data_IF_522312179017
#
_entry.id   IF_522312179017
#
_cell.length_a   1.000
_cell.length_b   1.000
_cell.length_c   1.000
_cell.angle_alpha   90.00
_cell.angle_beta   90.00
_cell.angle_gamma   90.00
#
_symmetry.space_group_name_H-M   'P 1'
#
loop_
_entity.id
_entity.type
_entity.pdbx_description
1 polymer ?
#
# COMPACT_ATOMS: atom_id res chain seq x y z
N UNK A 1 -24.25 -18.75 -20.69
CA UNK A 1 -25.04 -19.16 -19.96
C UNK A 1 -23.95 -19.76 -18.47
N UNK A 2 -22.53 -19.75 -18.80
CA UNK A 2 -21.99 -19.91 -17.57
C UNK A 2 -21.41 -18.99 -17.16
N UNK A 3 -21.19 -18.12 -17.65
CA UNK A 3 -20.26 -16.78 -17.38
C UNK A 3 -21.38 -15.73 -16.64
N UNK A 4 -22.70 -16.16 -16.38
CA UNK A 4 -23.76 -15.17 -15.88
C UNK A 4 -23.61 -16.34 -14.25
N UNK A 5 -23.86 -17.55 -14.23
CA UNK A 5 -23.43 -18.11 -13.08
C UNK A 5 -21.99 -17.56 -12.13
N UNK A 6 -21.22 -17.75 -12.75
CA UNK A 6 -20.06 -17.31 -11.91
C UNK A 6 -20.02 -15.86 -11.21
N UNK A 7 -20.19 -14.91 -12.07
CA UNK A 7 -20.59 -13.11 -11.55
C UNK A 7 -21.76 -13.38 -10.84
N UNK A 8 -22.50 -13.82 -10.88
CA UNK A 8 -23.85 -13.95 -9.49
C UNK A 8 -23.12 -14.64 -8.55
N UNK A 9 -22.29 -16.02 -8.55
CA UNK A 9 -21.57 -16.44 -7.52
C UNK A 9 -20.32 -15.27 -6.86
N UNK A 10 -19.64 -14.66 -7.43
CA UNK A 10 -19.01 -13.51 -7.30
C UNK A 10 -19.76 -12.63 -6.10
N UNK A 11 -20.69 -11.71 -6.85
CA UNK A 11 -21.33 -11.02 -6.10
C UNK A 11 -22.27 -11.58 -5.25
N UNK A 12 -22.57 -12.48 -5.32
CA UNK A 12 -23.12 -13.09 -3.86
C UNK A 12 -22.21 -13.53 -2.62
N UNK A 13 -20.84 -13.91 -3.16
CA UNK A 13 -19.56 -14.31 -1.59
C UNK A 13 -19.19 -12.54 -1.38
N UNK A 14 -19.42 -11.47 -2.30
CA UNK A 14 -18.72 -10.22 -1.73
C UNK A 14 -19.80 -9.67 -0.67
N UNK A 15 -21.18 -9.89 -1.39
CA UNK A 15 -22.35 -9.49 -0.51
C UNK A 15 -22.22 -10.06 0.94
N UNK A 16 -22.50 -11.57 1.04
CA UNK A 16 -21.35 -12.09 2.38
C UNK A 16 -20.52 -11.51 3.10
N UNK A 17 -19.88 -11.23 2.22
CA UNK A 17 -18.15 -10.80 2.86
C UNK A 17 -18.17 -9.33 3.50
N UNK A 18 -19.23 -8.76 2.75
CA UNK A 18 -19.31 -7.14 3.57
C UNK A 18 -20.35 -7.09 4.32
N UNK A 19 -21.77 -8.05 4.46
CA UNK A 19 -22.83 -8.68 5.38
C UNK A 19 -22.48 -9.17 6.33
N UNK A 20 -21.13 -9.70 6.67
CA UNK A 20 -20.69 -10.35 7.70
C UNK A 20 -19.31 -9.74 8.77
N UNK A 21 -19.53 -8.09 8.18
CA UNK A 21 -17.82 -7.66 8.80
C UNK A 21 -16.76 -8.30 8.54
N UNK A 22 -16.99 -9.49 7.77
CA UNK A 22 -14.95 -9.99 7.36
C UNK A 22 -14.70 -9.70 6.63
N UNK A 23 -14.39 -8.22 5.71
CA UNK A 23 -13.34 -8.27 4.51
C UNK A 23 -12.36 -9.27 5.34
N UNK A 24 -12.21 -10.29 4.63
CA UNK A 24 -10.65 -11.19 5.07
C UNK A 24 -9.66 -10.83 3.76
N UNK A 25 -9.01 -9.07 4.28
CA UNK A 25 -7.68 -9.13 3.47
C UNK A 25 -6.98 -9.93 3.25
N UNK A 26 -6.32 -10.12 2.06
CA UNK A 26 -4.47 -11.20 2.09
C UNK A 26 -3.65 -11.20 4.03
N UNK A 27 -3.33 -11.75 4.07
CA UNK A 27 -2.57 -11.45 5.94
C UNK A 27 -1.41 -10.20 5.32
N UNK A 28 -1.52 -10.04 4.53
CA UNK A 28 -0.18 -9.64 3.76
C UNK A 28 -0.33 -7.56 4.08
N UNK A 29 -1.89 -7.17 4.45
CA UNK A 29 -2.22 -6.00 4.25
C UNK A 29 -2.09 -6.00 6.03
N UNK A 30 -1.99 -6.67 6.79
CA UNK A 30 -2.01 -6.39 7.99
C UNK A 30 -1.27 -5.65 8.59
N UNK A 31 0.32 -5.08 8.10
CA UNK A 31 1.24 -4.29 8.42
C UNK A 31 1.28 -3.08 7.72
N UNK A 32 -0.13 -3.00 7.08
CA UNK A 32 -1.08 -1.07 6.05
C UNK A 32 -1.47 -0.79 7.23
N UNK A 33 -2.60 -2.18 7.81
CA UNK A 33 -3.52 -1.84 9.03
C UNK A 33 -2.65 -1.67 10.11
N UNK A 34 -1.85 -1.79 10.46
CA UNK A 34 -1.07 -1.43 11.88
C UNK A 34 -0.38 -0.21 11.88
N UNK A 35 0.39 -0.22 10.86
CA UNK A 35 0.55 0.90 10.37
C UNK A 35 -0.24 2.27 10.52
N UNK A 36 -1.10 2.07 9.86
CA UNK A 36 -2.55 3.21 9.40
C UNK A 36 -3.13 3.24 10.96
N UNK A 37 -2.99 2.37 12.29
CA UNK A 37 -3.54 2.60 13.54
C UNK A 37 -2.53 3.29 13.99
N UNK A 38 -1.59 2.72 13.93
CA UNK A 38 -0.79 3.35 14.76
C UNK A 38 -0.19 5.08 14.34
N UNK A 39 -0.01 5.70 13.34
CA UNK A 39 -0.18 7.03 12.60
C UNK A 39 -1.89 7.47 12.89
N UNK A 40 -2.33 7.62 13.21
CA UNK A 40 -3.38 7.89 14.20
C UNK A 40 -3.23 8.07 15.69
N UNK A 41 -2.50 7.75 16.24
CA UNK A 41 -2.11 8.02 17.81
C UNK A 41 -1.15 9.34 17.38
N UNK A 42 -1.56 10.45 17.97
CA UNK A 42 -1.29 12.17 18.04
C UNK A 42 -0.01 11.87 19.08
N UNK A 43 0.57 11.22 19.57
CA UNK A 43 1.55 10.32 20.45
C UNK A 43 2.78 9.59 20.04
N UNK A 44 2.27 9.56 18.68
CA UNK A 44 3.19 7.97 18.07
C UNK A 44 4.58 8.59 18.07
N UNK A 45 5.30 8.10 18.57
CA UNK A 45 7.37 8.43 18.31
C UNK A 45 7.48 7.62 17.12
N UNK A 46 8.83 8.00 16.76
CA UNK A 46 9.55 7.55 15.56
C UNK A 46 9.80 6.09 15.85
N UNK A 47 10.51 5.77 17.09
CA UNK A 47 10.82 4.77 18.13
C UNK A 47 9.64 3.90 18.27
N UNK A 48 8.76 4.30 18.37
CA UNK A 48 7.38 3.08 18.31
C UNK A 48 7.07 2.31 16.70
N UNK A 49 6.88 3.87 15.68
CA UNK A 49 6.98 3.44 14.33
C UNK A 49 8.35 2.34 13.76
N UNK A 50 9.52 2.58 14.13
CA UNK A 50 10.25 1.80 13.62
C UNK A 50 10.51 0.55 14.32
N UNK A 51 9.83 0.24 15.49
CA UNK A 51 10.32 -1.10 16.04
C UNK A 51 8.99 -1.94 15.33
N UNK A 52 7.35 -1.28 15.03
CA UNK A 52 6.69 -1.51 13.84
C UNK A 52 6.92 -2.25 12.66
N UNK A 53 8.22 -1.57 11.91
CA UNK A 53 8.37 -1.27 10.69
C UNK A 53 9.80 -2.88 10.83
N UNK A 54 10.36 -2.43 11.94
CA UNK A 54 11.31 -3.32 12.23
C UNK A 54 11.01 -4.73 12.20
N UNK A 55 10.16 -4.80 12.94
CA UNK A 55 9.56 -6.56 12.82
C UNK A 55 9.00 -6.80 11.20
N UNK A 56 9.21 -5.80 10.48
CA UNK A 56 9.20 -6.46 8.44
C UNK A 56 10.60 -6.28 8.36
N UNK A 57 10.99 -6.92 7.43
CA UNK A 57 12.58 -6.97 6.69
C UNK A 57 11.89 -6.69 5.67
N UNK A 58 10.97 -6.56 4.97
CA UNK A 58 10.82 -5.78 3.54
C UNK A 58 11.05 -4.86 3.40
N UNK A 59 9.65 -4.22 4.22
CA UNK A 59 9.68 -2.79 4.65
C UNK A 59 10.64 -2.22 5.09
N UNK A 60 11.29 -2.64 5.98
CA UNK A 60 12.44 -1.98 6.70
C UNK A 60 13.68 -1.54 5.45
N UNK A 61 13.70 -2.56 4.43
CA UNK A 61 14.84 -2.36 3.33
C UNK A 61 14.37 -1.29 2.62
N UNK A 62 12.84 -1.25 2.33
CA UNK A 62 12.16 -0.18 1.71
C UNK A 62 12.26 0.97 1.61
N UNK A 63 11.80 1.47 2.93
CA UNK A 63 11.86 2.29 3.91
C UNK A 63 13.62 2.65 3.60
N UNK A 64 14.59 2.03 4.08
CA UNK A 64 16.19 2.43 4.50
C UNK A 64 15.95 3.19 2.42
N UNK A 65 16.08 2.13 1.59
CA UNK A 65 16.51 2.38 0.28
C UNK A 65 15.84 4.01 0.14
N UNK A 66 14.40 4.38 0.23
CA UNK A 66 13.93 5.14 -0.37
C UNK A 66 14.53 6.13 0.39
N UNK A 67 15.16 6.21 1.83
CA UNK A 67 15.72 7.37 2.26
C UNK A 67 16.91 7.64 1.88
N UNK A 68 17.60 6.78 1.59
CA UNK A 68 19.01 6.69 0.37
C UNK A 68 18.75 6.94 -1.10
N UNK A 69 17.44 7.34 -1.48
CA UNK A 69 17.38 7.44 -2.79
C UNK A 69 17.72 8.89 -3.59
N UNK A 70 18.61 9.35 -4.11
CA UNK A 70 18.76 10.59 -4.84
C UNK A 70 18.10 11.89 -4.31
N UNK A 71 16.55 11.73 -4.62
CA UNK A 71 15.46 12.70 -4.26
C UNK A 71 15.33 12.47 -2.73
N UNK A 72 15.82 11.81 -1.66
CA UNK A 72 15.41 11.92 -0.60
C UNK A 72 16.69 12.18 0.40
N UNK A 73 18.05 12.08 -0.80
CA UNK A 73 19.17 12.26 0.18
C UNK A 73 20.35 13.04 -0.91
N UNK A 74 19.93 14.09 -0.93
CA UNK A 74 20.87 15.21 -2.03
C UNK A 74 22.46 15.01 -0.90
N UNK A 75 22.36 15.12 -0.02
CA UNK A 75 23.66 14.77 0.76
C UNK A 75 24.71 14.13 0.85
N UNK A 76 24.31 13.01 0.15
CA UNK A 76 25.07 11.86 -0.10
C UNK A 76 25.09 11.12 1.55
N UNK A 77 25.11 11.13 2.54
CA UNK A 77 25.10 10.72 3.74
C UNK A 77 23.94 9.53 3.46
N UNK A 78 24.85 8.34 3.48
CA UNK A 78 23.89 7.08 3.71
C UNK A 78 23.01 6.64 5.40
N UNK A 79 22.07 6.51 5.38
CA UNK A 79 21.39 5.85 6.35
C UNK A 79 21.18 4.28 6.40
N UNK A 80 21.84 3.75 7.71
CA UNK A 80 21.71 2.52 7.67
C UNK A 80 20.74 1.72 8.76
N UNK A 81 19.81 2.08 9.47
CA UNK A 81 18.96 2.00 10.29
C UNK A 81 17.72 2.62 10.08
N UNK A 82 16.66 1.86 10.50
CA UNK A 82 15.12 2.28 10.45
C UNK A 82 15.00 3.40 10.67
N UNK A 83 14.77 3.71 12.28
CA UNK A 83 14.50 4.99 12.64
C UNK A 83 15.37 6.31 11.95
N UNK A 84 16.28 6.15 11.52
CA UNK A 84 16.95 7.41 10.65
C UNK A 84 16.35 7.54 9.42
N UNK A 85 15.83 6.12 9.35
CA UNK A 85 15.31 6.19 7.72
C UNK A 85 14.09 6.64 7.89
N UNK A 86 12.95 6.66 8.73
CA UNK A 86 11.95 7.30 8.54
C UNK A 86 11.79 8.88 9.29
N UNK A 87 12.68 9.07 9.97
CA UNK A 87 13.28 10.57 10.26
C UNK A 87 13.43 11.37 8.61
N UNK A 88 13.97 10.64 8.08
CA UNK A 88 14.54 11.49 6.96
C UNK A 88 12.95 11.43 5.60
N UNK A 89 12.72 10.35 5.85
CA UNK A 89 11.49 10.56 4.90
C UNK A 89 10.31 11.01 5.27
N UNK A 90 9.90 10.52 6.32
CA UNK A 90 8.57 11.23 7.62
C UNK A 90 7.90 10.12 7.34
N UNK A 91 7.01 10.08 8.81
CA UNK A 91 6.01 9.00 9.12
C UNK A 91 4.93 8.48 8.50
N UNK A 92 4.60 9.97 7.78
CA UNK A 92 3.56 9.47 6.55
C UNK A 92 3.90 8.35 5.04
N UNK A 93 5.32 8.63 4.90
CA UNK A 93 5.67 8.15 3.66
C UNK A 93 5.73 6.53 4.01
N UNK A 94 5.77 5.89 5.76
CA UNK A 94 6.11 4.62 5.98
C UNK A 94 4.04 4.04 5.83
N UNK A 95 2.82 4.55 5.80
CA UNK A 95 1.97 4.24 5.13
C UNK A 95 1.68 4.16 4.19
N UNK A 96 2.15 4.93 3.21
CA UNK A 96 2.28 4.54 1.48
C UNK A 96 3.31 3.32 1.20
N UNK A 97 4.61 3.36 1.76
CA UNK A 97 5.41 1.99 1.18
C UNK A 97 4.97 0.92 2.11
N UNK A 98 4.32 0.63 3.12
CA UNK A 98 3.74 -0.67 3.90
C UNK A 98 2.46 -0.81 2.96
N UNK A 99 1.70 -0.27 2.32
CA UNK A 99 0.47 -0.39 1.42
C UNK A 99 1.44 -1.13 0.09
N UNK A 100 2.33 -0.37 -0.49
CA UNK A 100 3.37 -0.73 -1.74
C UNK A 100 4.02 -2.40 -1.71
N UNK A 101 4.29 -2.56 -0.65
CA UNK A 101 4.84 -3.87 0.20
C UNK A 101 3.84 -4.96 0.10
N UNK A 102 2.50 -4.35 0.63
CA UNK A 102 1.21 -5.38 0.89
C UNK A 102 1.00 -5.69 -0.46
N UNK A 103 1.26 -4.87 -1.51
CA UNK A 103 0.76 -4.83 -3.18
C UNK A 103 1.03 -5.79 -3.59
N UNK A 104 2.87 -5.45 -3.35
CA UNK A 104 3.62 -6.19 -4.23
C UNK A 104 3.61 -7.83 -3.82
N UNK A 105 3.22 -8.06 -2.15
CA UNK A 105 3.20 -9.17 -1.81
C UNK A 105 1.84 -10.06 -2.57
N UNK A 106 0.59 -9.21 -2.72
CA UNK A 106 -0.68 -9.94 -3.40
C UNK A 106 -0.11 -9.99 -4.66
N UNK A 107 0.43 -8.99 -5.38
CA UNK A 107 0.85 -9.59 -6.62
C UNK A 107 1.62 -10.90 -7.06
N UNK A 108 3.04 -11.18 -6.15
CA UNK A 108 3.29 -12.11 -6.58
C UNK A 108 2.56 -13.71 -5.29
N UNK A 109 1.66 -13.40 -4.85
CA UNK A 109 0.66 -14.73 -5.07
C UNK A 109 0.15 -15.24 -5.77
N UNK A 110 0.03 -16.87 -5.51
CA UNK A 110 -0.70 -17.92 -6.48
C UNK A 110 -2.06 -17.40 -6.61
N UNK A 111 -3.16 -16.74 -6.03
CA UNK A 111 -4.46 -16.16 -6.48
C UNK A 111 -4.08 -15.53 -7.51
N UNK A 112 -2.66 -14.57 -7.66
CA UNK A 112 -2.84 -13.95 -8.71
C UNK A 112 -2.53 -14.29 -9.96
N UNK A 113 -1.43 -15.64 -10.30
CA UNK A 113 -1.22 -16.00 -11.27
C UNK A 113 -2.26 -16.12 -12.59
N UNK A 114 -3.15 -16.24 -12.49
CA UNK A 114 -4.52 -16.23 -13.51
C UNK A 114 -4.28 -14.86 -14.17
N UNK A 115 -4.08 -14.04 -12.99
CA UNK A 115 -4.69 -12.10 -14.08
C UNK A 115 -3.31 -11.77 -13.61
N UNK A 116 -1.86 -12.41 -13.69
CA UNK A 116 -0.59 -11.72 -13.58
C UNK A 116 -0.60 -10.70 -14.92
N UNK A 117 -0.78 -10.65 -15.82
CA UNK A 117 -0.42 -9.88 -16.34
C UNK A 117 -1.90 -8.27 -16.45
N UNK A 118 -2.73 -8.74 -15.92
CA UNK A 118 -3.76 -8.10 -15.65
C UNK A 118 -3.46 -6.89 -14.37
N UNK A 119 -3.15 -8.26 -13.37
CA UNK A 119 -2.83 -7.18 -12.00
C UNK A 119 -1.58 -6.11 -12.54
N UNK A 120 -0.28 -7.09 -13.16
CA UNK A 120 0.81 -5.90 -12.96
C UNK A 120 0.68 -4.86 -14.00
N UNK A 121 -0.61 -4.69 -15.24
CA UNK A 121 -0.86 -3.26 -15.88
C UNK A 121 -1.75 -2.21 -14.83
N UNK A 122 -2.87 -2.79 -14.18
CA UNK A 122 -3.40 -2.08 -12.99
C UNK A 122 -2.74 -1.75 -11.66
N UNK A 123 -1.62 -2.33 -11.86
CA UNK A 123 -0.37 -1.50 -10.63
C UNK A 123 -0.02 -0.70 -11.31
N UNK A 124 0.90 -0.77 -12.21
CA UNK A 124 1.37 0.13 -12.91
C UNK A 124 0.29 1.59 -13.28
N UNK A 125 -0.59 1.41 -13.83
CA UNK A 125 -1.66 2.41 -14.07
C UNK A 125 -2.28 3.18 -12.55
N UNK A 126 -2.33 2.62 -11.63
CA UNK A 126 -2.15 2.85 -9.84
C UNK A 126 -1.47 3.61 -9.50
N UNK A 127 0.37 3.34 -9.90
CA UNK A 127 0.88 3.96 -9.59
C UNK A 127 1.09 5.18 -10.19
N UNK A 128 0.84 5.04 -11.41
CA UNK A 128 0.95 6.51 -12.17
C UNK A 128 -0.16 7.49 -11.49
N UNK A 129 -1.13 6.76 -11.63
CA UNK A 129 -2.33 7.67 -10.66
C UNK A 129 -2.12 8.31 -9.60
N UNK A 130 -1.20 8.05 -8.36
CA UNK A 130 -0.69 8.02 -7.34
C UNK A 130 0.24 9.21 -7.28
N UNK A 131 1.07 8.66 -8.13
CA UNK A 131 2.03 10.28 -8.73
C UNK A 131 1.66 11.59 -9.27
N UNK A 132 0.72 11.63 -9.85
CA UNK A 132 -0.09 12.48 -10.58
C UNK A 132 -0.72 13.08 -9.59
N UNK A 133 -1.49 12.16 -8.52
CA UNK A 133 -2.52 12.90 -7.24
C UNK A 133 -1.35 13.57 -6.37
N UNK A 134 0.07 12.81 -5.91
CA UNK A 134 0.48 13.89 -5.21
C UNK A 134 0.57 15.09 -5.96
N UNK A 135 1.42 15.25 -7.37
CA UNK A 135 1.57 16.61 -7.89
C UNK A 135 0.77 17.74 -7.95
N UNK A 136 -0.69 17.19 -8.37
CA UNK A 136 -1.83 18.07 -8.43
C UNK A 136 -2.00 18.77 -7.17
N UNK A 137 -1.77 17.65 -6.34
CA UNK A 137 -2.21 18.26 -4.80
C UNK A 137 -1.07 19.04 -4.16
N UNK A 138 0.10 19.41 -4.61
CA UNK A 138 1.11 20.06 -4.35
C UNK A 138 0.41 21.54 -4.62
N UNK A 139 0.91 21.25 -5.71
CA UNK A 139 0.61 22.43 -7.09
C UNK A 139 -0.28 23.29 -6.94
N UNK A 140 -1.40 22.50 -6.63
CA UNK A 140 -3.01 23.28 -7.44
C UNK A 140 -3.98 23.82 -6.41
N UNK A 141 -3.86 22.42 -5.48
CA UNK A 141 -5.03 22.46 -4.81
C UNK A 141 -4.67 22.26 -2.82
N UNK A 142 -3.46 23.19 -3.03
CA UNK A 142 -3.22 23.63 -1.22
C UNK A 142 -3.61 21.91 -0.64
N UNK A 143 -3.33 21.14 -0.70
CA UNK A 143 -3.78 19.24 -0.61
C UNK A 143 -2.43 18.84 0.15
N UNK A 144 -2.61 18.10 1.00
CA UNK A 144 -1.44 16.96 1.28
C UNK A 144 -1.47 15.84 0.28
N UNK A 145 -0.37 16.39 -0.44
CA UNK A 145 0.57 15.56 -1.22
C UNK A 145 0.71 13.82 -1.18
N UNK A 146 0.88 13.62 0.11
CA UNK A 146 0.97 12.24 0.60
C UNK A 146 -0.37 10.99 1.17
N UNK A 147 -1.05 12.23 1.21
CA UNK A 147 -2.70 11.74 1.41
C UNK A 147 -3.11 11.39 0.46
N UNK A 148 -2.87 12.69 -0.78
CA UNK A 148 -3.52 12.58 -2.38
C UNK A 148 -2.60 11.36 -2.62
N UNK A 149 -1.44 11.01 -2.47
CA UNK A 149 -0.59 9.97 -3.30
C UNK A 149 -1.18 8.27 -3.00
N UNK A 150 -1.49 9.01 -1.54
CA UNK A 150 -1.95 7.19 -0.98
C UNK A 150 -3.35 6.96 -0.86
N UNK A 151 -4.58 8.25 -1.39
CA UNK A 151 -5.44 7.63 -1.89
C UNK A 151 -5.66 7.23 -3.54
N UNK A 152 -4.51 7.98 -4.55
CA UNK A 152 -4.27 7.54 -5.81
C UNK A 152 -3.78 5.84 -5.35
N UNK A 153 -3.45 5.34 -4.57
CA UNK A 153 -2.54 3.84 -4.59
C UNK A 153 -3.55 2.97 -4.35
N UNK A 154 -4.61 3.34 -3.43
CA UNK A 154 -5.85 2.60 -2.94
C UNK A 154 -7.57 2.90 -3.77
N UNK A 155 -7.28 3.36 -4.73
CA UNK A 155 -8.69 4.06 -5.35
C UNK A 155 -9.13 2.58 -6.27
N UNK A 156 -8.19 1.56 -6.93
CA UNK A 156 -8.46 0.65 -7.55
C UNK A 156 -7.99 -0.95 -7.16
N UNK A 157 -8.13 -0.20 -5.20
CA UNK A 157 -8.23 -2.11 -4.44
C UNK A 157 -8.74 -2.78 -4.60
N UNK A 158 -10.24 -2.44 -4.88
CA UNK A 158 -11.45 -3.13 -5.51
C UNK A 158 -11.56 -4.11 -6.26
N UNK A 159 -10.62 -3.48 -7.26
CA UNK A 159 -10.25 -4.81 -8.46
C UNK A 159 -9.39 -5.22 -8.04
N UNK A 160 -8.45 -5.29 -7.48
CA UNK A 160 -7.28 -6.37 -6.62
C UNK A 160 -7.94 -7.10 -6.28
N UNK A 161 -8.93 -6.75 -4.82
CA UNK A 161 -9.58 -7.99 -4.19
C UNK A 161 -10.68 -8.62 -5.09
N UNK A 162 -11.53 -7.98 -6.26
CA UNK A 162 -12.50 -9.48 -6.93
C UNK A 162 -11.49 -10.33 -7.73
N UNK A 163 -9.99 -9.88 -7.96
CA UNK A 163 -9.18 -10.80 -8.76
C UNK A 163 -8.80 -12.03 -7.79
N UNK A 164 -8.44 -11.66 -6.75
CA UNK A 164 -7.94 -12.03 -5.87
C UNK A 164 -9.22 -13.42 -5.31
N UNK A 165 -10.15 -12.80 -5.24
CA UNK A 165 -11.92 -13.83 -5.00
C UNK A 165 -12.11 -14.93 -5.98
N UNK A 166 -11.79 -14.38 -7.56
CA UNK A 166 -11.65 -15.08 -8.88
C UNK A 166 -11.22 -16.15 -9.00
N UNK A 167 -9.39 -15.99 -9.11
CA UNK A 167 -8.85 -17.37 -8.22
C UNK A 167 -9.63 -18.50 -8.31
#
# INVERSE_FOLDING_TARGET
>A
CMASSVTFKILEDIARDLSGNEITFPTFLDITFQVRAALKDPNLSVEQLAKLVGAEPLMSAKIIRMANSVAMNPSGREVADVKSAIVRVGMEAVRTVSFAVAMEQLLKSKQMQPFEDLSHRLWEHTSHVAALCRVLARKKARINGDEAMFAGLVHDLGVFYLMSRAA
#
